data_IF_274846268392
#
_entry.id   IF_274846268392
#
_cell.length_a   1.000
_cell.length_b   1.000
_cell.length_c   1.000
_cell.angle_alpha   90.00
_cell.angle_beta   90.00
_cell.angle_gamma   90.00
#
_symmetry.space_group_name_H-M   'P 1'
#
loop_
_entity.id
_entity.type
_entity.pdbx_description
1 polymer ?
#
# COMPACT_ATOMS: atom_id res chain seq x y z
N UNK A 1 -6.09 -27.88 14.64
CA UNK A 1 -5.46 -26.85 14.44
C UNK A 1 -5.16 -26.36 13.11
N UNK A 2 -6.29 -25.85 12.62
CA UNK A 2 -6.15 -25.31 11.03
C UNK A 2 -6.49 -24.10 10.96
N UNK A 3 -6.42 -22.83 11.68
CA UNK A 3 -7.15 -21.36 11.67
C UNK A 3 -6.46 -20.82 10.54
N UNK A 4 -5.75 -21.10 9.46
CA UNK A 4 -4.33 -20.42 8.93
C UNK A 4 -4.42 -19.85 7.45
N UNK A 5 -5.93 -20.10 6.91
CA UNK A 5 -6.60 -19.82 5.73
C UNK A 5 -7.55 -18.56 5.65
N UNK A 6 -7.56 -17.96 6.58
CA UNK A 6 -8.13 -16.45 6.68
C UNK A 6 -6.98 -15.72 5.38
N UNK A 7 -7.08 -16.18 4.48
CA UNK A 7 -5.98 -15.28 3.91
C UNK A 7 -6.42 -13.52 3.34
N UNK A 8 -5.93 -12.99 4.39
CA UNK A 8 -6.43 -11.73 4.44
C UNK A 8 -6.56 -10.92 2.63
N UNK A 9 -6.73 -11.11 1.54
CA UNK A 9 -6.74 -10.55 0.02
C UNK A 9 -6.01 -9.18 0.20
N UNK A 10 -6.21 -8.69 1.30
CA UNK A 10 -5.45 -7.13 1.65
C UNK A 10 -3.80 -7.09 2.33
N UNK A 11 -3.48 -8.41 2.54
CA UNK A 11 -1.88 -8.57 2.78
C UNK A 11 -1.45 -8.33 1.68
N UNK A 12 -1.01 -8.75 0.91
CA UNK A 12 -0.14 -8.55 -0.51
C UNK A 12 -0.54 -7.15 -0.38
N UNK A 13 -1.55 -6.30 -1.22
CA UNK A 13 -1.79 -4.66 -0.69
C UNK A 13 -1.09 -4.02 0.14
N UNK A 14 -0.98 -4.18 1.53
CA UNK A 14 -0.49 -3.18 2.44
C UNK A 14 0.87 -3.78 2.37
N UNK A 15 1.50 -4.99 2.02
CA UNK A 15 2.77 -4.60 1.68
C UNK A 15 3.35 -3.92 0.59
N UNK A 16 2.83 -3.74 -0.59
CA UNK A 16 2.85 -3.19 -1.31
C UNK A 16 2.92 -1.77 -1.53
N UNK A 17 2.18 -1.07 -0.63
CA UNK A 17 1.79 0.34 0.43
C UNK A 17 3.01 0.33 0.82
N UNK A 18 3.43 -0.21 1.67
CA UNK A 18 4.83 -0.05 2.53
C UNK A 18 5.62 -0.21 1.56
N UNK A 19 5.93 -0.54 0.13
CA UNK A 19 7.14 -0.42 -0.39
C UNK A 19 7.38 0.72 -1.28
N UNK A 20 6.11 1.22 -1.59
CA UNK A 20 5.57 2.85 -2.06
C UNK A 20 6.10 3.99 -1.39
N UNK A 21 5.53 3.56 0.52
CA UNK A 21 6.06 4.78 0.87
C UNK A 21 7.38 4.83 1.24
N UNK A 22 7.98 3.77 1.69
CA UNK A 22 9.79 3.85 1.76
C UNK A 22 10.45 4.71 0.54
N UNK A 23 9.91 3.62 -0.98
CA UNK A 23 10.29 4.79 -1.84
C UNK A 23 9.70 5.98 -2.16
N UNK A 24 8.79 6.38 -1.51
CA UNK A 24 8.69 7.61 -1.65
C UNK A 24 9.21 8.64 -0.87
N UNK A 25 9.55 7.87 0.74
CA UNK A 25 10.04 8.72 1.53
C UNK A 25 11.65 8.99 0.89
N UNK A 26 12.20 8.31 0.31
CA UNK A 26 13.66 7.62 -0.33
C UNK A 26 13.62 9.19 -1.63
N UNK A 27 12.57 9.19 -2.41
CA UNK A 27 12.46 10.01 -3.69
C UNK A 27 12.41 11.83 -3.33
N UNK A 28 12.09 11.55 -1.69
CA UNK A 28 11.75 13.22 -0.84
C UNK A 28 13.05 13.47 -0.11
N UNK A 29 13.71 12.30 0.40
CA UNK A 29 15.42 12.88 0.69
C UNK A 29 15.87 12.82 -0.12
N UNK A 30 15.86 12.67 -1.04
CA UNK A 30 16.82 12.84 -2.44
C UNK A 30 16.46 14.06 -3.26
N UNK A 31 15.52 14.79 -3.03
CA UNK A 31 15.31 16.00 -3.78
C UNK A 31 13.58 15.54 -4.92
N UNK A 32 13.89 14.68 -4.87
CA UNK A 32 12.94 14.03 -6.36
C UNK A 32 11.49 14.57 -5.95
N UNK A 33 11.08 15.51 -6.17
CA UNK A 33 9.63 15.73 -5.69
C UNK A 33 8.74 15.40 -7.01
N UNK A 34 8.96 15.04 -8.12
CA UNK A 34 8.30 14.50 -9.26
C UNK A 34 7.96 13.02 -8.70
N UNK A 35 8.83 11.82 -8.71
CA UNK A 35 8.94 10.78 -7.93
C UNK A 35 8.49 10.52 -6.91
N UNK A 36 8.43 11.46 -5.56
CA UNK A 36 7.69 11.81 -4.64
C UNK A 36 6.46 11.52 -5.00
N UNK A 37 5.80 12.18 -5.36
CA UNK A 37 4.22 12.89 -5.79
C UNK A 37 3.43 11.74 -6.77
N UNK A 38 4.63 11.19 -7.92
CA UNK A 38 4.12 10.02 -8.31
C UNK A 38 3.56 8.52 -7.28
N UNK A 39 4.78 8.40 -6.39
CA UNK A 39 4.47 7.39 -5.38
C UNK A 39 3.62 7.34 -4.33
N UNK A 40 3.59 8.50 -4.29
CA UNK A 40 2.37 9.16 -3.19
C UNK A 40 0.75 9.02 -3.78
N UNK A 41 0.83 9.32 -5.00
CA UNK A 41 -0.41 8.89 -5.65
C UNK A 41 -0.71 7.31 -6.03
N UNK A 42 0.07 6.57 -5.87
CA UNK A 42 -0.16 5.56 -6.30
C UNK A 42 0.10 4.94 -4.78
N UNK A 43 0.36 5.14 -3.57
CA UNK A 43 0.03 4.42 -2.52
C UNK A 43 -1.43 4.60 -2.16
N UNK A 44 -1.57 6.04 -2.12
CA UNK A 44 -3.46 6.53 -1.95
C UNK A 44 -4.33 5.50 -2.75
N UNK A 45 -3.92 5.42 -4.31
CA UNK A 45 -4.89 4.15 -5.03
C UNK A 45 -4.82 3.16 -4.12
N UNK A 46 -3.79 2.09 -4.04
CA UNK A 46 -3.46 1.05 -3.27
C UNK A 46 -4.45 0.91 -1.79
N UNK A 47 -4.10 1.73 -1.00
CA UNK A 47 -4.89 2.24 0.03
C UNK A 47 -6.71 2.12 0.30
N UNK A 48 -6.99 3.23 -1.08
CA UNK A 48 -8.28 2.75 -0.90
C UNK A 48 -8.71 1.66 -1.75
N UNK A 49 -8.00 0.74 -2.55
CA UNK A 49 -8.27 -0.34 -3.01
C UNK A 49 -8.43 -1.78 -1.60
N UNK A 50 -7.51 -1.24 -0.48
CA UNK A 50 -7.41 -1.88 0.81
C UNK A 50 -8.49 -1.55 1.10
N UNK A 51 -9.09 -0.28 1.50
CA UNK A 51 -9.97 -0.21 2.10
C UNK A 51 -11.73 -0.37 1.50
N UNK A 52 -11.90 -1.03 0.04
CA UNK A 52 -12.67 -1.40 -0.43
C UNK A 52 -13.01 -3.05 -0.05
N UNK A 53 -11.91 -3.68 -0.01
CA UNK A 53 -11.63 -4.92 0.34
C UNK A 53 -12.09 -5.48 1.73
N UNK A 54 -11.74 -4.57 2.66
CA UNK A 54 -11.88 -4.61 3.61
C UNK A 54 -13.21 -4.59 4.28
N UNK A 55 -13.99 -3.38 3.77
CA UNK A 55 -15.56 -2.76 3.83
C UNK A 55 -16.24 -4.29 3.35
N UNK A 56 -15.50 -4.75 2.35
CA UNK A 56 -16.54 -5.84 1.18
C UNK A 56 -16.42 -7.22 2.23
N UNK A 57 -15.14 -7.21 2.97
CA UNK A 57 -14.98 -8.14 3.99
C UNK A 57 -15.61 -8.41 5.07
N UNK A 58 -16.25 -7.24 5.28
CA UNK A 58 -17.08 -7.07 6.65
C UNK A 58 -18.53 -7.13 6.78
#
# INVERSE_FOLDING_TARGET
>A
MFGLFKKHPTRQLRKELAQLQEKSMQAQRNGDIRTHSKLSAQADEIWREIQRLEAQSK
#
